data_IF_504393043988
#
_entry.id   IF_504393043988
#
_cell.length_a   1.000
_cell.length_b   1.000
_cell.length_c   1.000
_cell.angle_alpha   90.00
_cell.angle_beta   90.00
_cell.angle_gamma   90.00
#
_symmetry.space_group_name_H-M   'P 1'
#
loop_
_entity.id
_entity.type
_entity.pdbx_description
1 polymer ?
#
# COMPACT_ATOMS: atom_id res chain seq x y z
N UNK A 1 -5.68 -13.13 -9.11
CA UNK A 1 -5.39 -11.96 -8.86
C UNK A 1 -5.47 -10.92 -9.60
N UNK A 2 -6.24 -9.48 -8.56
CA UNK A 2 -6.73 -8.82 -8.98
C UNK A 2 -5.52 -8.00 -9.44
N UNK A 3 -5.62 -7.07 -10.80
CA UNK A 3 -4.69 -5.78 -11.58
C UNK A 3 -5.54 -4.57 -11.63
N UNK A 4 -5.22 -3.48 -11.12
CA UNK A 4 -5.82 -2.19 -11.28
C UNK A 4 -4.85 -1.63 -11.98
N UNK A 5 -5.22 -1.24 -13.18
CA UNK A 5 -4.75 -0.45 -13.82
C UNK A 5 -5.02 1.06 -14.06
N UNK A 6 -3.84 1.94 -13.90
CA UNK A 6 -4.12 3.06 -14.09
C UNK A 6 -4.57 3.39 -15.53
N UNK A 7 -5.02 4.54 -15.81
CA UNK A 7 -6.03 4.95 -17.06
C UNK A 7 -5.52 5.29 -18.13
N UNK A 8 -4.19 5.48 -17.92
CA UNK A 8 -3.18 5.57 -19.52
C UNK A 8 -2.37 4.45 -19.83
N UNK A 9 -2.88 3.67 -18.83
CA UNK A 9 -1.91 1.66 -18.35
C UNK A 9 -0.70 2.08 -18.90
N UNK A 10 0.06 3.20 -17.61
CA UNK A 10 1.06 3.33 -17.96
C UNK A 10 1.72 2.58 -16.56
N UNK A 11 1.17 2.28 -15.36
CA UNK A 11 0.88 1.41 -14.19
C UNK A 11 0.24 0.73 -13.45
N UNK A 12 0.01 -0.33 -12.58
CA UNK A 12 -0.58 -0.79 -12.27
C UNK A 12 -0.35 -0.93 -10.95
N UNK A 13 -1.96 -1.35 -9.85
CA UNK A 13 -1.70 -1.91 -8.79
C UNK A 13 -2.16 -3.23 -8.41
N UNK A 14 -1.10 -4.44 -8.21
CA UNK A 14 -1.24 -5.70 -8.04
C UNK A 14 -1.29 -6.01 -6.68
N UNK A 15 -1.95 -7.22 -6.35
CA UNK A 15 -2.08 -7.79 -4.84
C UNK A 15 -1.30 -9.38 -4.88
N UNK A 16 -0.76 -9.35 -3.65
CA UNK A 16 -0.05 -11.08 -3.72
C UNK A 16 -0.67 -11.48 -2.04
N UNK A 17 -1.39 -11.83 -2.57
CA UNK A 17 -2.64 -13.00 -1.53
C UNK A 17 -1.49 -13.86 -0.13
N UNK A 18 -1.24 -13.57 0.59
CA UNK A 18 -0.39 -14.52 1.45
C UNK A 18 -1.30 -14.94 2.92
N UNK A 19 -1.62 -15.70 3.28
CA UNK A 19 -1.89 -16.67 4.21
C UNK A 19 -1.10 -16.39 6.04
N UNK A 20 -1.96 -16.19 6.93
CA UNK A 20 -1.61 -15.62 7.73
C UNK A 20 -2.12 -16.69 9.52
N UNK A 21 -1.50 -17.19 9.87
CA UNK A 21 -2.04 -17.94 11.03
C UNK A 21 -3.25 -19.31 10.75
N UNK A 22 -3.23 -20.40 9.13
CA UNK A 22 -3.89 -20.48 9.10
C UNK A 22 -5.65 -20.69 8.53
N UNK A 23 -6.39 -19.19 8.46
CA UNK A 23 -7.61 -18.57 7.88
C UNK A 23 -7.27 -17.04 7.74
N UNK A 24 -6.40 -16.47 8.13
CA UNK A 24 -6.54 -15.16 7.88
C UNK A 24 -5.65 -14.61 6.16
N UNK A 25 -5.53 -13.68 5.67
CA UNK A 25 -5.31 -13.46 4.09
C UNK A 25 -4.53 -12.31 4.48
N UNK A 26 -4.14 -11.77 4.15
CA UNK A 26 -3.34 -10.38 3.74
C UNK A 26 -2.94 -9.91 2.16
N UNK A 27 -3.56 -9.76 1.65
CA UNK A 27 -3.65 -8.85 -0.23
C UNK A 27 -2.50 -7.99 0.22
N UNK A 28 -1.22 -7.92 -0.27
CA UNK A 28 -0.14 -7.03 -0.08
C UNK A 28 -0.22 -6.69 -1.53
N UNK A 29 -0.18 -5.27 -1.61
CA UNK A 29 -0.10 -4.14 -2.78
C UNK A 29 0.84 -3.85 -3.45
N UNK A 30 1.30 -3.96 -4.46
CA UNK A 30 2.67 -3.41 -5.28
C UNK A 30 2.20 -2.44 -6.20
N UNK A 31 2.71 -1.18 -6.39
CA UNK A 31 2.14 -0.30 -7.19
C UNK A 31 3.34 -0.32 -7.89
N UNK A 32 3.35 -0.86 -9.78
CA UNK A 32 4.65 -1.26 -10.86
C UNK A 32 4.25 -0.42 -11.61
N UNK A 33 4.90 0.09 -12.66
CA UNK A 33 5.14 0.77 -13.85
C UNK A 33 5.71 0.12 -14.16
N UNK A 34 4.66 -0.07 -15.70
CA UNK A 34 4.58 -1.05 -17.44
C UNK A 34 5.74 -0.98 -17.75
N UNK A 35 6.49 -0.16 -18.36
CA UNK A 35 7.26 -0.26 -19.23
C UNK A 35 8.69 -0.79 -18.73
N UNK A 36 8.85 -0.99 -17.75
CA UNK A 36 10.04 -1.49 -17.04
C UNK A 36 9.96 -2.94 -16.03
N UNK A 37 8.63 -2.87 -15.74
CA UNK A 37 8.35 -3.86 -14.66
C UNK A 37 8.71 -3.75 -13.52
N UNK A 38 8.72 -2.16 -13.21
CA UNK A 38 10.04 -1.89 -11.86
C UNK A 38 8.97 -1.44 -10.67
N UNK A 39 8.58 -1.97 -9.29
CA UNK A 39 8.25 -2.37 -8.74
C UNK A 39 8.31 -1.09 -7.57
N UNK A 40 7.55 0.11 -8.14
CA UNK A 40 7.46 1.90 -7.32
C UNK A 40 7.13 1.41 -5.54
N UNK A 41 6.69 0.82 -5.73
CA UNK A 41 6.04 0.85 -4.14
C UNK A 41 5.55 -0.50 -3.66
N UNK A 42 5.76 -0.94 -2.53
CA UNK A 42 5.50 -2.42 -1.73
C UNK A 42 5.68 -2.20 -0.03
N UNK A 43 4.99 -2.68 0.51
CA UNK A 43 5.10 -2.72 1.87
C UNK A 43 5.40 -4.04 2.53
N UNK A 44 5.42 -4.31 4.06
CA UNK A 44 6.20 -5.62 4.51
C UNK A 44 4.93 -6.37 4.88
N UNK A 45 4.98 -7.83 5.31
CA UNK A 45 4.25 -8.62 5.49
C UNK A 45 2.98 -8.71 6.37
N UNK A 46 2.70 -7.64 6.82
CA UNK A 46 1.74 -7.67 7.46
C UNK A 46 0.37 -6.56 7.35
N UNK A 47 0.78 -5.63 6.10
CA UNK A 47 -0.12 -4.89 6.07
C UNK A 47 -0.82 -5.62 4.75
N UNK A 48 -2.35 -5.10 4.41
CA UNK A 48 -3.11 -5.22 3.97
C UNK A 48 -3.96 -4.57 2.89
N UNK A 49 -3.76 -4.47 1.38
CA UNK A 49 -4.40 -2.94 1.06
C UNK A 49 -5.53 -3.71 0.54
N UNK A 50 -6.97 -2.60 0.18
CA UNK A 50 -8.02 -2.64 -0.23
C UNK A 50 -8.70 -1.67 -1.03
N UNK A 51 -9.35 -1.10 -1.68
CA UNK A 51 -10.59 0.14 -1.96
C UNK A 51 -9.59 0.71 -3.05
N UNK A 52 -8.73 0.03 -4.37
CA UNK A 52 -7.59 0.81 -4.69
C UNK A 52 -8.64 1.17 -5.74
N UNK A 53 -8.08 3.29 -6.25
CA UNK A 53 -9.25 3.83 -6.75
C UNK A 53 -7.82 4.78 -7.45
N UNK A 54 -7.74 5.06 -9.10
CA UNK A 54 -7.14 5.46 -9.39
C UNK A 54 -7.48 7.22 -9.80
N UNK A 55 -6.74 8.09 -9.18
CA UNK A 55 -7.59 9.64 -9.27
C UNK A 55 -6.81 10.36 -10.35
N UNK A 56 -6.11 10.04 -11.01
CA UNK A 56 -5.33 10.64 -12.25
C UNK A 56 -4.67 9.32 -12.47
N UNK A 57 -3.64 9.59 -14.10
CA UNK A 57 -2.62 8.83 -14.97
C UNK A 57 -1.93 8.14 -13.92
N UNK A 58 -1.61 8.80 -12.94
CA UNK A 58 -0.23 8.34 -12.24
C UNK A 58 -0.45 8.48 -10.80
N UNK A 59 -1.66 8.86 -10.36
CA UNK A 59 -1.94 8.66 -8.77
C UNK A 59 -3.29 7.95 -8.68
N UNK A 60 -2.75 7.07 -7.40
CA UNK A 60 -3.69 6.13 -6.74
C UNK A 60 -3.95 6.38 -5.76
N UNK A 61 -4.98 5.85 -5.07
CA UNK A 61 -5.28 5.44 -3.72
C UNK A 61 -5.67 4.69 -2.98
N UNK A 62 -5.43 4.14 -1.98
CA UNK A 62 -6.01 3.11 -1.17
C UNK A 62 -6.14 2.90 0.07
N UNK A 63 -6.79 2.01 0.81
CA UNK A 63 -6.60 1.78 1.89
C UNK A 63 -5.99 0.78 2.37
N UNK A 64 -5.01 0.50 3.78
CA UNK A 64 -4.02 0.35 4.10
C UNK A 64 -4.54 0.01 5.77
N UNK A 65 -4.41 -1.84 6.08
CA UNK A 65 -4.95 -2.16 7.26
C UNK A 65 -3.41 -3.16 8.35
N UNK A 66 -2.96 -3.21 9.12
CA UNK A 66 -2.20 -3.34 9.58
C UNK A 66 -2.31 -4.57 10.07
N UNK A 67 -2.07 -6.00 9.80
CA UNK A 67 -2.62 -6.93 10.30
C UNK A 67 -2.03 -6.78 12.07
N UNK A 68 -3.13 -7.86 13.20
CA UNK A 68 -4.61 -7.96 12.95
C UNK A 68 -5.76 -7.11 13.14
N UNK A 69 -5.54 -5.82 12.14
CA UNK A 69 -6.55 -4.69 11.93
C UNK A 69 -6.95 -3.67 13.23
N UNK A 70 -5.92 -3.19 13.71
CA UNK A 70 -5.94 -2.39 14.67
C UNK A 70 -5.51 -1.06 14.49
N UNK A 71 -4.81 -1.04 13.44
CA UNK A 71 -4.21 0.20 12.43
C UNK A 71 -4.74 0.34 10.69
N UNK A 72 -4.87 1.18 10.78
CA UNK A 72 -5.14 1.55 9.17
C UNK A 72 -4.90 3.04 9.00
N UNK A 73 -4.75 3.06 7.53
CA UNK A 73 -4.78 4.43 7.06
C UNK A 73 -4.75 4.64 5.35
N UNK A 74 -5.50 5.30 5.19
CA UNK A 74 -5.45 5.66 3.38
C UNK A 74 -4.35 6.05 3.04
N UNK A 75 -3.46 5.75 1.96
CA UNK A 75 -1.94 6.21 1.44
C UNK A 75 -2.64 6.69 -0.35
N UNK A 76 -2.20 7.76 -0.01
CA UNK A 76 -2.15 8.00 -2.06
C UNK A 76 -0.82 8.25 -2.31
N UNK A 77 -0.67 8.12 -3.77
CA UNK A 77 0.63 7.47 -4.07
C UNK A 77 0.83 8.45 -5.67
N UNK A 78 1.72 8.96 -5.77
CA UNK A 78 1.92 9.77 -7.30
C UNK A 78 3.08 8.58 -7.75
N UNK A 79 3.13 8.13 -8.68
CA UNK A 79 4.02 7.29 -9.31
C UNK A 79 5.44 8.23 -10.07
N UNK A 80 4.58 9.49 -10.99
CA UNK A 80 5.11 9.97 -11.52
C UNK A 80 6.29 11.47 -10.75
N UNK A 81 5.65 11.73 -10.10
CA UNK A 81 6.18 12.45 -9.16
C UNK A 81 6.66 12.43 -8.09
N UNK A 82 7.13 10.73 -8.16
CA UNK A 82 7.95 9.94 -7.37
C UNK A 82 7.08 10.66 -5.36
N UNK A 83 5.77 11.01 -5.16
CA UNK A 83 5.38 11.62 -3.68
C UNK A 83 4.37 10.99 -3.27
N UNK A 84 3.99 10.48 -2.29
CA UNK A 84 3.50 9.83 -1.63
C UNK A 84 2.75 10.89 -0.50
N UNK A 85 1.54 10.05 0.35
CA UNK A 85 0.69 10.93 1.51
C UNK A 85 -0.10 9.99 2.05
N UNK A 86 -0.18 9.96 3.09
CA UNK A 86 -0.69 9.12 4.38
C UNK A 86 -1.85 9.69 5.27
N UNK A 87 -2.84 9.23 5.29
CA UNK A 87 -3.53 9.48 6.58
C UNK A 87 -4.41 8.79 6.98
N UNK A 88 -4.46 8.45 8.33
CA UNK A 88 -4.87 7.69 9.04
C UNK A 88 -4.83 7.91 10.80
N UNK A 89 -5.68 6.73 11.40
CA UNK A 89 -4.92 6.49 12.25
C UNK A 89 -3.58 6.91 12.94
N UNK A 90 -2.58 6.24 12.40
CA UNK A 90 -1.01 6.51 12.92
C UNK A 90 -0.72 7.92 12.97
N UNK A 91 -1.37 8.73 11.96
CA UNK A 91 -1.33 10.22 12.02
C UNK A 91 -1.17 10.39 10.50
N UNK A 92 -0.50 11.90 9.90
CA UNK A 92 -0.58 11.76 8.62
C UNK A 92 1.66 11.96 8.23
N UNK A 93 1.39 11.48 7.12
CA UNK A 93 2.76 11.57 6.45
C UNK A 93 2.85 12.23 4.78
N UNK A 94 4.07 12.63 4.74
CA UNK A 94 4.12 13.50 3.47
C UNK A 94 5.53 13.14 2.75
N UNK A 95 6.02 12.38 2.17
CA UNK A 95 7.38 12.45 1.46
C UNK A 95 7.23 12.09 -0.07
N UNK A 96 8.38 11.49 -0.40
CA UNK A 96 8.82 10.38 -1.44
C UNK A 96 8.07 8.70 -1.71
N UNK A 97 8.00 8.19 -2.59
CA UNK A 97 7.35 7.06 -2.07
C UNK A 97 8.37 6.01 -1.18
N UNK A 98 9.63 6.38 -1.63
CA UNK A 98 10.40 5.42 -0.22
C UNK A 98 10.23 5.49 1.49
N UNK A 99 9.79 7.16 1.41
CA UNK A 99 9.88 7.78 2.72
C UNK A 99 8.47 7.13 3.31
N UNK A 100 7.58 7.39 2.29
CA UNK A 100 5.92 6.57 2.96
C UNK A 100 6.08 5.39 3.29
N UNK A 101 6.84 4.85 2.40
CA UNK A 101 7.08 2.81 2.78
C UNK A 101 7.38 2.75 3.84
N UNK A 102 8.61 3.32 4.44
CA UNK A 102 9.76 2.93 5.46
C UNK A 102 8.95 3.56 6.47
N UNK A 103 8.13 4.62 6.51
CA UNK A 103 7.67 5.41 7.65
C UNK A 103 6.14 4.09 7.86
N UNK A 104 5.52 3.51 6.86
CA UNK A 104 4.08 2.63 7.50
C UNK A 104 4.79 1.38 7.79
N UNK A 105 6.24 0.87 7.34
CA UNK A 105 6.74 -0.39 7.85
C UNK A 105 7.51 -0.30 9.06
N UNK A 106 7.52 1.24 9.67
CA UNK A 106 7.68 1.51 10.88
C UNK A 106 6.54 1.56 11.87
N UNK A 107 5.41 1.52 12.03
CA UNK A 107 4.69 1.28 12.08
C UNK A 107 4.34 0.38 13.19
N UNK A 108 4.41 0.34 14.75
CA UNK A 108 3.85 -0.87 14.82
C UNK A 108 2.60 -1.10 15.10
N UNK A 109 2.14 -2.26 15.61
CA UNK A 109 0.76 -2.69 16.17
C UNK A 109 0.64 -2.48 17.54
N UNK A 110 0.11 -2.04 18.19
CA UNK A 110 -0.54 -1.51 19.06
C UNK A 110 -0.70 -2.55 20.71
N UNK A 111 -1.00 -3.73 19.59
CA UNK A 111 -1.59 -5.23 20.21
C UNK A 111 -0.11 -5.72 20.64
N UNK A 112 -0.39 -6.23 22.31
CA UNK A 112 0.16 -6.55 23.10
C UNK A 112 -0.05 -8.12 22.77
N UNK A 113 -0.69 -8.79 22.39
CA UNK A 113 -1.15 -10.29 22.07
C UNK A 113 -0.51 -10.26 20.82
N UNK A 114 0.50 -9.92 19.56
CA UNK A 114 0.79 -9.97 18.71
C UNK A 114 2.81 -10.12 18.33
N UNK A 115 3.41 -9.51 19.95
CA UNK A 115 4.77 -9.24 20.03
C UNK A 115 5.35 -10.74 20.02
#
# INVERSE_FOLDING_TARGET
MDEFFSPDQCYKVSFASNEIRMSHWIDQPYLIRLSDDVTLFNLDYLWSGDDVKWIGPSTVTMHLRLYPGLLSCEVTLDAEANQGWVKGQPGAMIGTLAEVRQWINNLKNPSKLYR
#
